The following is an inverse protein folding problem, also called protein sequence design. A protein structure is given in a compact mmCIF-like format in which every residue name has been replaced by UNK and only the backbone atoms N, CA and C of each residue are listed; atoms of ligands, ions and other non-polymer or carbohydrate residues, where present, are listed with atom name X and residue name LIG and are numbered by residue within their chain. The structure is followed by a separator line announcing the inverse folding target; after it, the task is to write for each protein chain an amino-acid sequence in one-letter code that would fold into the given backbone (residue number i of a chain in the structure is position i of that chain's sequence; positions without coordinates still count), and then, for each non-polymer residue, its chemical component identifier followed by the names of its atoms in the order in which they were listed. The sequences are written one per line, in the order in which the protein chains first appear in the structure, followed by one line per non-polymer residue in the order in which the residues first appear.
data_IF_431705957456
#
_entry.id   IF_431705957456
#
_cell.length_a   1.000
_cell.length_b   1.000
_cell.length_c   1.000
_cell.angle_alpha   90.00
_cell.angle_beta   90.00
_cell.angle_gamma   90.00
#
_symmetry.space_group_name_H-M   'P 1'
#
loop_
_entity.id
_entity.type
_entity.pdbx_description
1 polymer ?
#
# COMPACT_ATOMS: atom_id res chain seq x y z
N UNK A 1 -16.78 28.41 -41.03
CA UNK A 1 -18.20 28.62 -41.06
C UNK A 1 -17.64 29.93 -39.76
N UNK A 2 -17.81 31.06 -40.43
CA UNK A 2 -17.61 31.91 -39.12
C UNK A 2 -18.91 32.27 -38.38
N UNK A 3 -18.41 32.11 -37.25
CA UNK A 3 -18.95 31.80 -35.92
C UNK A 3 -19.29 33.13 -35.35
N UNK A 4 -20.51 33.70 -35.32
CA UNK A 4 -20.70 35.05 -35.14
C UNK A 4 -20.39 35.09 -33.30
N UNK A 5 -20.08 36.66 -32.74
CA UNK A 5 -20.58 36.50 -31.25
C UNK A 5 -21.57 37.02 -30.77
N UNK A 6 -21.40 36.16 -29.40
CA UNK A 6 -22.19 35.99 -28.76
C UNK A 6 -23.09 37.47 -28.10
N UNK A 7 -24.25 37.31 -28.49
CA UNK A 7 -25.26 38.27 -27.89
C UNK A 7 -25.43 38.85 -26.64
N UNK A 8 -25.49 37.59 -25.58
CA UNK A 8 -25.84 37.24 -24.02
C UNK A 8 -26.10 35.97 -23.98
N UNK A 9 -25.64 34.62 -24.46
CA UNK A 9 -25.59 33.30 -23.90
C UNK A 9 -25.05 32.58 -24.65
N UNK A 10 -23.96 32.11 -24.36
CA UNK A 10 -22.58 30.89 -25.24
C UNK A 10 -23.23 29.37 -24.94
N UNK A 11 -24.85 29.38 -24.55
CA UNK A 11 -25.41 28.05 -24.43
C UNK A 11 -26.03 27.93 -25.99
N UNK A 12 -24.89 26.96 -26.82
CA UNK A 12 -25.45 26.63 -27.95
C UNK A 12 -23.71 25.49 -28.54
N UNK A 13 -24.21 24.72 -28.40
CA UNK A 13 -23.08 23.38 -28.70
C UNK A 13 -21.95 23.49 -29.42
N UNK A 14 -20.92 24.29 -29.29
CA UNK A 14 -19.60 23.82 -30.16
C UNK A 14 -19.34 22.47 -30.01
N UNK A 15 -19.89 21.64 -29.44
CA UNK A 15 -19.63 20.15 -29.01
C UNK A 15 -19.47 18.96 -30.33
N UNK A 16 -18.25 18.52 -30.58
CA UNK A 16 -18.59 17.46 -31.40
C UNK A 16 -19.15 15.94 -31.18
N UNK A 17 -19.95 16.03 -32.23
CA UNK A 17 -21.12 15.13 -32.24
C UNK A 17 -20.62 13.74 -33.42
N UNK A 18 -21.52 13.06 -33.28
CA UNK A 18 -20.75 11.92 -34.23
C UNK A 18 -21.20 12.47 -36.06
N UNK A 19 -21.56 13.28 -35.36
CA UNK A 19 -21.73 13.96 -37.40
C UNK A 19 -20.84 14.83 -37.99
N UNK A 20 -20.06 15.77 -36.96
CA UNK A 20 -19.16 16.13 -37.11
C UNK A 20 -17.70 16.10 -36.87
N UNK A 21 -17.48 14.74 -36.41
CA UNK A 21 -15.69 14.00 -36.77
C UNK A 21 -15.28 13.35 -38.01
N UNK A 22 -14.69 13.98 -38.78
CA UNK A 22 -14.19 12.87 -39.76
C UNK A 22 -13.06 12.02 -39.33
N UNK A 23 -13.45 10.69 -40.02
CA UNK A 23 -12.47 9.42 -39.97
C UNK A 23 -11.02 9.80 -39.13
N UNK A 24 -10.36 8.79 -38.50
CA UNK A 24 -9.33 9.32 -37.42
C UNK A 24 -7.83 9.24 -38.27
N UNK A 25 -6.71 10.42 -37.90
CA UNK A 25 -5.61 10.15 -38.69
C UNK A 25 -5.18 11.91 -38.73
N UNK A 26 -5.38 12.73 -38.50
CA UNK A 26 -5.12 14.11 -38.34
C UNK A 26 -6.02 14.90 -37.14
N UNK A 27 -5.25 15.99 -36.53
CA UNK A 27 -5.47 16.60 -35.38
C UNK A 27 -6.70 17.32 -35.64
N UNK A 28 -7.47 17.25 -35.64
CA UNK A 28 -9.04 17.99 -36.44
C UNK A 28 -9.42 18.96 -35.52
N UNK A 29 -8.83 20.41 -35.49
CA UNK A 29 -8.80 21.49 -34.54
C UNK A 29 -10.54 22.38 -35.31
N UNK A 30 -12.12 21.99 -35.36
CA UNK A 30 -12.61 22.46 -35.90
C UNK A 30 -12.84 24.12 -35.14
N UNK A 31 -12.25 24.46 -34.82
CA UNK A 31 -12.09 26.07 -33.62
C UNK A 31 -11.36 27.16 -35.01
N UNK A 32 -11.91 28.38 -35.20
CA UNK A 32 -11.25 29.36 -35.87
C UNK A 32 -10.69 29.82 -35.11
N UNK A 33 -9.20 30.99 -35.03
CA UNK A 33 -9.21 31.82 -34.22
C UNK A 33 -9.89 32.67 -34.01
N UNK A 34 -10.87 33.27 -34.55
CA UNK A 34 -11.83 34.13 -34.36
C UNK A 34 -12.65 33.97 -32.85
N UNK A 35 -12.45 32.80 -32.75
CA UNK A 35 -13.34 32.69 -31.10
C UNK A 35 -12.45 33.36 -30.33
N UNK A 36 -10.77 33.60 -30.40
CA UNK A 36 -10.16 34.27 -29.27
C UNK A 36 -11.04 35.69 -29.43
N UNK A 37 -10.93 36.29 -30.46
CA UNK A 37 -11.72 37.77 -30.35
C UNK A 37 -13.29 37.77 -29.99
N UNK A 38 -13.60 37.42 -29.62
CA UNK A 38 -15.17 37.29 -29.07
C UNK A 38 -15.41 38.40 -27.73
N UNK A 39 -16.24 39.64 -28.20
CA UNK A 39 -16.66 40.08 -27.31
C UNK A 39 -17.50 39.75 -26.24
N UNK A 40 -17.21 39.41 -25.47
CA UNK A 40 -17.60 38.37 -24.39
C UNK A 40 -18.24 38.99 -23.24
N UNK A 41 -18.19 40.62 -23.45
CA UNK A 41 -18.51 41.52 -21.85
C UNK A 41 -20.30 41.41 -21.98
N UNK A 42 -20.73 41.08 -22.78
CA UNK A 42 -22.48 40.71 -23.20
C UNK A 42 -22.68 39.29 -21.88
N UNK A 43 -21.98 38.72 -22.30
CA UNK A 43 -22.35 37.54 -21.46
C UNK A 43 -22.47 36.90 -20.74
N UNK A 44 -23.75 35.62 -20.00
CA UNK A 44 -24.00 36.10 -18.74
C UNK A 44 -24.16 34.11 -18.59
N UNK A 45 -23.84 33.60 -19.61
CA UNK A 45 -24.09 32.06 -19.64
C UNK A 45 -23.10 31.43 -20.36
N UNK A 46 -22.13 30.38 -20.20
CA UNK A 46 -21.42 29.37 -21.05
C UNK A 46 -21.16 27.99 -20.77
N UNK A 47 -22.78 27.72 -20.81
CA UNK A 47 -23.19 26.36 -20.53
C UNK A 47 -22.78 25.73 -21.66
N UNK A 48 -21.72 24.23 -21.24
CA UNK A 48 -21.38 23.41 -22.23
C UNK A 48 -20.74 23.86 -23.51
N UNK A 49 -20.33 25.46 -23.82
CA UNK A 49 -19.88 25.73 -25.26
C UNK A 49 -18.62 24.94 -25.71
N UNK A 50 -17.87 24.69 -24.99
CA UNK A 50 -16.79 23.59 -25.84
C UNK A 50 -16.84 22.49 -25.34
N UNK A 51 -17.96 21.54 -24.73
CA UNK A 51 -18.33 19.95 -24.05
C UNK A 51 -18.26 19.24 -25.32
N UNK A 52 -17.36 17.97 -24.78
CA UNK A 52 -17.74 16.89 -26.06
C UNK A 52 -18.84 16.17 -25.84
N UNK A 53 -18.98 15.20 -26.14
CA UNK A 53 -20.34 14.31 -26.30
C UNK A 53 -20.67 12.59 -25.65
N UNK A 54 -20.94 12.57 -24.68
CA UNK A 54 -20.99 10.90 -24.38
C UNK A 54 -21.40 10.07 -25.73
N UNK A 55 -21.18 8.84 -26.06
CA UNK A 55 -21.64 8.08 -27.24
C UNK A 55 -22.85 7.49 -26.34
N UNK A 56 -23.89 7.58 -26.55
CA UNK A 56 -25.29 6.52 -26.23
C UNK A 56 -24.85 5.00 -26.81
N UNK A 57 -23.97 4.70 -26.91
CA UNK A 57 -23.20 3.24 -26.90
C UNK A 57 -22.34 3.05 -25.93
N UNK A 58 -22.53 2.50 -24.89
CA UNK A 58 -21.63 2.44 -23.77
C UNK A 58 -20.46 1.57 -24.52
N UNK A 59 -20.52 0.97 -25.66
CA UNK A 59 -19.40 -0.08 -26.38
C UNK A 59 -18.12 0.94 -26.93
N UNK A 60 -18.60 2.76 -27.16
CA UNK A 60 -17.78 3.05 -27.77
C UNK A 60 -17.13 4.29 -26.85
N UNK A 61 -15.89 5.11 -27.10
CA UNK A 61 -15.70 5.69 -26.85
C UNK A 61 -16.36 7.19 -27.03
N UNK A 62 -16.26 8.03 -25.75
CA UNK A 62 -16.80 9.28 -26.15
C UNK A 62 -16.38 10.09 -26.69
N UNK A 63 -16.89 11.17 -27.25
CA UNK A 63 -16.17 12.18 -28.73
C UNK A 63 -15.72 13.66 -27.72
N UNK A 64 -14.63 12.88 -27.79
CA UNK A 64 -13.73 14.66 -26.94
C UNK A 64 -13.92 15.82 -27.80
N UNK A 65 -13.35 16.82 -27.10
CA UNK A 65 -13.27 17.95 -28.00
C UNK A 65 -11.95 18.48 -27.62
N UNK A 66 -11.08 18.97 -28.81
CA UNK A 66 -9.69 19.23 -29.39
C UNK A 66 -9.80 20.40 -28.55
N UNK A 67 -10.60 21.56 -28.37
CA UNK A 67 -10.36 22.53 -27.64
C UNK A 67 -9.41 23.16 -26.90
N UNK A 68 -8.78 24.14 -27.51
CA UNK A 68 -7.20 24.23 -26.49
C UNK A 68 -6.40 26.01 -27.10
N UNK A 69 -7.73 26.73 -27.47
CA UNK A 69 -7.55 28.28 -28.04
C UNK A 69 -7.23 28.73 -26.86
N UNK A 70 -6.14 29.78 -26.72
CA UNK A 70 -5.78 30.83 -25.84
C UNK A 70 -7.61 31.81 -25.65
N UNK A 71 -7.86 31.66 -24.45
CA UNK A 71 -9.28 32.67 -24.03
C UNK A 71 -8.99 33.23 -22.74
N UNK A 72 -7.95 33.43 -21.86
CA UNK A 72 -7.35 34.14 -20.86
C UNK A 72 -7.78 35.73 -21.03
N UNK A 73 -8.11 36.33 -22.19
CA UNK A 73 -8.76 37.77 -22.15
C UNK A 73 -10.16 37.80 -22.60
N UNK A 74 -10.86 36.70 -22.35
CA UNK A 74 -12.39 37.00 -21.93
C UNK A 74 -12.84 37.45 -21.36
N UNK A 75 -13.81 38.50 -21.19
CA UNK A 75 -14.42 39.23 -20.41
C UNK A 75 -15.71 38.22 -19.75
N UNK A 76 -15.66 38.05 -18.64
CA UNK A 76 -16.45 36.69 -17.71
C UNK A 76 -17.13 37.73 -16.89
N UNK A 77 -16.95 39.01 -16.32
CA UNK A 77 -17.36 39.72 -15.02
C UNK A 77 -19.08 39.57 -14.94
N UNK A 78 -19.82 39.32 -16.16
CA UNK A 78 -21.51 39.27 -16.07
C UNK A 78 -21.65 37.70 -16.05
N UNK A 79 -21.17 36.54 -16.02
CA UNK A 79 -21.21 34.93 -15.97
C UNK A 79 -21.63 34.57 -15.17
N UNK A 80 -22.50 34.02 -15.17
CA UNK A 80 -23.80 33.81 -13.75
C UNK A 80 -23.26 31.98 -13.77
N UNK A 81 -23.28 31.21 -14.69
CA UNK A 81 -23.29 29.90 -15.11
C UNK A 81 -22.12 29.21 -16.25
N UNK A 82 -20.98 28.37 -15.62
CA UNK A 82 -20.14 27.68 -16.50
C UNK A 82 -20.36 26.77 -16.54
N UNK A 83 -21.89 25.69 -16.37
CA UNK A 83 -21.97 24.54 -16.31
C UNK A 83 -21.39 24.18 -17.61
N UNK A 84 -20.63 22.88 -17.28
CA UNK A 84 -19.80 21.78 -18.18
C UNK A 84 -18.85 22.74 -19.43
N UNK A 85 -19.06 23.58 -19.00
CA UNK A 85 -18.20 24.27 -20.82
C UNK A 85 -17.11 23.98 -20.83
N UNK A 86 -16.57 22.94 -20.30
CA UNK A 86 -14.93 22.45 -20.56
C UNK A 86 -15.10 20.69 -20.71
N UNK A 87 -16.23 20.17 -20.35
CA UNK A 87 -16.82 18.65 -20.14
C UNK A 87 -16.15 17.96 -20.96
N UNK A 88 -15.09 17.10 -21.19
CA UNK A 88 -15.15 16.05 -22.22
C UNK A 88 -13.94 16.87 -22.83
N UNK A 89 -13.08 17.85 -22.60
CA UNK A 89 -12.21 18.47 -23.26
C UNK A 89 -10.77 17.46 -22.99
N UNK A 90 -10.57 17.04 -24.83
CA UNK A 90 -9.39 16.55 -24.21
C UNK A 90 -8.06 17.39 -24.29
N UNK A 91 -7.45 18.21 -24.33
CA UNK A 91 -6.85 19.26 -24.92
C UNK A 91 -6.75 20.52 -24.25
N UNK A 92 -7.53 20.77 -23.44
CA UNK A 92 -7.92 22.22 -22.99
C UNK A 92 -7.16 22.19 -21.98
N UNK A 93 -6.08 23.00 -21.53
CA UNK A 93 -5.23 23.37 -20.56
C UNK A 93 -4.22 25.40 -20.76
N UNK A 94 -5.53 25.92 -21.07
CA UNK A 94 -4.87 27.17 -21.50
C UNK A 94 -5.19 28.04 -19.96
N UNK A 95 -4.20 29.18 -19.56
CA UNK A 95 -4.91 29.71 -18.20
C UNK A 95 -5.60 30.85 -18.64
N UNK A 96 -6.79 29.99 -17.30
CA UNK A 96 -7.29 30.60 -17.26
C UNK A 96 -8.36 31.71 -15.38
N UNK A 97 -6.94 31.41 -15.27
CA UNK A 97 -6.76 32.01 -13.63
C UNK A 97 -7.58 33.67 -13.39
N UNK A 98 -7.40 34.50 -14.68
CA UNK A 98 -7.15 35.82 -14.82
C UNK A 98 -8.62 36.24 -14.76
N UNK A 99 -10.17 35.08 -14.77
CA UNK A 99 -11.12 35.66 -15.05
C UNK A 99 -12.28 35.99 -13.47
N UNK A 100 -12.73 36.59 -14.08
CA UNK A 100 -13.67 37.09 -13.19
C UNK A 100 -14.91 35.85 -13.03
N UNK A 101 -14.92 35.39 -11.28
CA UNK A 101 -16.03 34.81 -11.13
C UNK A 101 -16.80 34.87 -10.44
N UNK A 102 -16.48 36.00 -9.63
CA UNK A 102 -17.71 36.72 -8.89
C UNK A 102 -19.01 36.96 -8.69
N UNK A 103 -19.63 36.64 -10.32
CA UNK A 103 -21.09 36.23 -10.44
C UNK A 103 -21.63 35.21 -10.52
N UNK A 104 -20.60 34.10 -10.91
CA UNK A 104 -20.46 32.63 -11.17
C UNK A 104 -21.51 31.53 -9.89
N UNK A 105 -22.77 31.39 -10.01
CA UNK A 105 -23.65 30.43 -9.36
C UNK A 105 -23.58 29.07 -9.50
N UNK A 106 -22.56 28.55 -11.14
CA UNK A 106 -23.22 27.05 -11.28
C UNK A 106 -21.53 26.69 -11.77
N UNK A 107 -21.14 25.73 -11.27
CA UNK A 107 -19.80 25.01 -12.22
C UNK A 107 -19.97 23.92 -12.38
N UNK A 108 -21.24 23.35 -12.08
CA UNK A 108 -21.38 21.74 -12.38
C UNK A 108 -20.48 20.86 -13.59
N UNK A 109 -19.67 19.87 -13.12
CA UNK A 109 -19.32 19.14 -14.81
C UNK A 109 -18.63 20.35 -15.65
N UNK A 110 -17.79 21.69 -15.16
CA UNK A 110 -17.57 22.46 -15.43
C UNK A 110 -15.34 21.71 -16.74
N UNK A 111 -15.12 20.93 -15.62
CA UNK A 111 -13.73 20.38 -16.28
C UNK A 111 -13.76 18.99 -15.93
N UNK A 112 -15.44 18.37 -16.14
CA UNK A 112 -15.18 16.65 -16.41
C UNK A 112 -15.34 16.04 -17.12
N UNK A 113 -13.74 15.03 -17.30
CA UNK A 113 -13.31 14.54 -18.20
C UNK A 113 -12.65 15.44 -19.00
N UNK A 114 -12.07 16.50 -18.74
CA UNK A 114 -10.84 17.32 -19.23
C UNK A 114 -9.91 16.49 -18.86
N UNK A 115 -9.02 15.84 -19.44
CA UNK A 115 -7.90 14.52 -19.33
C UNK A 115 -6.60 15.87 -19.00
N UNK A 116 -6.48 16.52 -19.38
CA UNK A 116 -5.19 17.28 -19.13
C UNK A 116 -5.24 18.98 -18.68
N UNK A 117 -6.23 19.05 -18.38
CA UNK A 117 -6.66 20.51 -17.47
C UNK A 117 -5.75 20.76 -16.32
N UNK A 118 -4.87 21.62 -15.71
CA UNK A 118 -4.10 21.74 -14.49
C UNK A 118 -4.07 23.00 -14.43
N UNK A 119 -4.50 23.95 -14.75
CA UNK A 119 -4.53 25.42 -14.77
C UNK A 119 -4.55 26.14 -13.64
N UNK A 120 -3.63 26.67 -12.56
CA UNK A 120 -3.85 27.31 -11.64
C UNK A 120 -5.24 28.47 -11.46
N UNK A 121 -5.84 27.92 -10.34
CA UNK A 121 -7.49 28.59 -10.21
C UNK A 121 -7.79 28.56 -8.63
N UNK A 122 -6.71 28.61 -8.07
CA UNK A 122 -6.93 28.93 -6.56
C UNK A 122 -7.31 30.27 -6.13
N UNK A 123 -7.39 31.56 -6.89
CA UNK A 123 -7.93 33.06 -6.55
C UNK A 123 -8.94 33.03 -7.05
N UNK A 124 -9.52 32.13 -7.60
CA UNK A 124 -11.35 32.27 -8.49
C UNK A 124 -12.01 32.96 -7.21
N UNK A 125 -13.34 33.97 -7.35
CA UNK A 125 -14.12 33.87 -6.42
C UNK A 125 -15.06 33.21 -6.56
N UNK A 126 -15.39 32.59 -5.49
CA UNK A 126 -16.04 30.78 -5.85
C UNK A 126 -17.61 31.29 -4.65
N UNK A 127 -17.68 32.48 -3.60
CA UNK A 127 -17.84 32.51 -2.70
C UNK A 127 -19.62 32.52 -3.03
N UNK A 128 -20.22 32.91 -4.35
CA UNK A 128 -21.08 32.74 -4.72
C UNK A 128 -21.88 31.31 -5.79
N UNK A 129 -20.90 30.58 -5.54
CA UNK A 129 -20.69 29.27 -6.32
C UNK A 129 -22.19 28.38 -5.30
N UNK A 130 -23.12 27.98 -6.25
CA UNK A 130 -24.04 27.26 -5.29
C UNK A 130 -23.69 25.27 -6.01
N UNK A 131 -23.26 25.26 -7.19
CA UNK A 131 -23.21 23.57 -7.65
C UNK A 131 -21.87 23.68 -8.35
N UNK A 132 -21.22 22.85 -7.92
CA UNK A 132 -20.06 21.88 -8.16
C UNK A 132 -19.75 20.68 -8.89
N UNK A 133 -21.18 19.98 -8.40
CA UNK A 133 -21.53 18.33 -8.92
C UNK A 133 -20.26 18.17 -9.88
N UNK A 134 -19.58 17.20 -9.63
CA UNK A 134 -18.66 16.28 -10.55
C UNK A 134 -17.34 17.59 -11.41
N UNK A 135 -17.24 18.44 -10.83
CA UNK A 135 -16.65 19.57 -11.92
C UNK A 135 -15.34 19.05 -12.13
N UNK A 136 -14.32 18.03 -11.66
CA UNK A 136 -13.27 17.56 -11.87
C UNK A 136 -12.98 15.75 -11.91
N UNK A 137 -14.49 15.93 -12.19
CA UNK A 137 -14.68 14.27 -12.14
C UNK A 137 -13.88 13.65 -13.46
N UNK A 138 -13.35 12.67 -13.10
CA UNK A 138 -12.31 12.34 -14.38
C UNK A 138 -11.22 12.77 -14.89
N UNK A 139 -10.92 14.18 -14.36
CA UNK A 139 -9.71 15.48 -14.87
C UNK A 139 -8.35 14.36 -14.39
N UNK A 140 -8.01 13.68 -15.12
CA UNK A 140 -6.81 13.00 -14.77
C UNK A 140 -5.19 13.98 -14.74
N UNK A 141 -5.17 14.98 -15.13
CA UNK A 141 -4.11 16.09 -14.52
C UNK A 141 -4.69 16.93 -13.48
N UNK A 142 -5.44 17.06 -13.03
CA UNK A 142 -5.77 18.10 -12.17
C UNK A 142 -5.28 17.89 -11.10
N UNK A 143 -4.46 18.97 -10.60
CA UNK A 143 -3.86 18.74 -9.30
C UNK A 143 -3.80 20.49 -8.89
N UNK A 144 -4.33 20.37 -7.86
CA UNK A 144 -4.31 22.10 -7.76
C UNK A 144 -4.68 22.41 -6.15
N UNK A 145 -4.32 22.63 -5.52
CA UNK A 145 -4.49 23.22 -4.18
C UNK A 145 -6.27 24.23 -4.21
N UNK A 146 -7.10 24.06 -3.56
CA UNK A 146 -8.59 24.74 -3.58
C UNK A 146 -9.01 25.03 -2.22
N UNK A 147 -7.87 25.16 -1.34
CA UNK A 147 -8.12 25.56 0.70
C UNK A 147 -8.52 26.56 0.56
N UNK A 148 -8.45 27.56 -0.36
CA UNK A 148 -8.56 29.06 -0.43
C UNK A 148 -9.54 29.73 -1.04
N UNK A 149 -10.86 28.60 -1.46
CA UNK A 149 -11.91 29.01 -2.03
C UNK A 149 -12.90 28.96 -0.83
N UNK A 150 -13.92 30.04 -0.68
CA UNK A 150 -14.71 29.92 -0.14
C UNK A 150 -16.06 29.79 -1.08
N UNK A 151 -16.29 28.13 -0.07
CA UNK A 151 -17.54 27.45 -0.62
C UNK A 151 -18.60 28.07 0.71
N UNK A 152 -18.70 28.90 1.17
CA UNK A 152 -20.02 28.88 1.72
C UNK A 152 -21.31 28.92 0.88
N UNK A 153 -21.10 29.29 -0.06
CA UNK A 153 -22.75 29.02 -1.06
C UNK A 153 -23.01 27.39 -1.57
N UNK A 154 -22.11 27.05 -1.35
CA UNK A 154 -22.03 25.23 -1.93
C UNK A 154 -23.07 24.46 -1.32
N UNK A 155 -23.82 23.56 -2.24
CA UNK A 155 -25.28 22.69 -1.89
C UNK A 155 -24.39 21.29 -2.64
N UNK A 156 -23.78 21.60 -3.37
CA UNK A 156 -23.89 20.00 -3.91
C UNK A 156 -22.10 20.66 -4.52
N UNK A 157 -21.87 19.09 -3.55
CA UNK A 157 -19.84 18.68 -4.22
C UNK A 157 -19.33 17.87 -4.76
N UNK A 158 -20.82 16.69 -5.29
CA UNK A 158 -20.83 15.44 -5.43
C UNK A 158 -20.27 14.76 -6.60
N UNK A 159 -18.73 14.36 -5.84
CA UNK A 159 -17.79 13.53 -7.16
C UNK A 159 -16.88 14.77 -7.70
N UNK A 160 -17.18 15.62 -6.94
CA UNK A 160 -16.00 17.11 -7.41
C UNK A 160 -14.34 16.52 -8.31
N UNK A 161 -13.98 15.74 -7.22
CA UNK A 161 -12.55 15.02 -7.27
C UNK A 161 -12.66 13.38 -7.52
N UNK A 162 -13.62 12.67 -7.75
CA UNK A 162 -13.68 11.53 -8.05
C UNK A 162 -12.61 10.92 -9.02
N UNK A 163 -11.98 10.31 -9.43
CA UNK A 163 -10.88 9.67 -10.66
C UNK A 163 -10.10 11.14 -11.26
N UNK A 164 -9.95 11.98 -10.33
CA UNK A 164 -9.45 13.04 -11.10
C UNK A 164 -7.97 12.81 -10.20
N UNK A 165 -7.00 13.53 -10.95
CA UNK A 165 -5.35 13.70 -10.53
C UNK A 165 -4.97 14.31 -9.56
N UNK A 166 -5.56 14.39 -8.35
CA UNK A 166 -5.56 15.11 -7.35
C UNK A 166 -4.50 14.94 -6.54
N UNK A 167 -3.23 15.28 -5.91
CA UNK A 167 -2.31 14.64 -5.31
C UNK A 167 -2.87 14.43 -3.75
N UNK A 168 -2.02 13.95 -3.35
CA UNK A 168 -2.34 13.91 -1.42
C UNK A 168 -2.10 15.31 -0.75
N UNK A 169 -0.92 15.57 -1.26
CA UNK A 169 -0.78 17.07 -0.29
C UNK A 169 -2.12 18.12 -0.82
N UNK A 170 -2.43 18.49 -2.04
CA UNK A 170 -3.24 19.61 -2.55
C UNK A 170 -4.81 19.08 -1.99
N UNK A 171 -5.03 17.36 -1.55
CA UNK A 171 -5.95 17.10 -1.67
C UNK A 171 -6.36 17.63 -0.15
N UNK A 172 -5.13 17.30 0.79
CA UNK A 172 -5.18 17.95 2.17
C UNK A 172 -5.11 19.32 2.54
N UNK A 173 -4.74 20.06 1.23
CA UNK A 173 -4.66 21.23 1.71
C UNK A 173 -5.78 21.56 1.50
N UNK A 174 -6.48 21.12 0.55
CA UNK A 174 -8.22 21.84 0.53
C UNK A 174 -9.51 20.77 1.33
N UNK A 175 -8.93 19.97 1.87
CA UNK A 175 -9.41 19.47 3.09
C UNK A 175 -9.25 20.75 4.29
N UNK A 176 -8.30 20.66 4.69
CA UNK A 176 -7.80 21.61 6.03
C UNK A 176 -8.27 23.40 5.62
N UNK A 177 -8.32 23.53 4.49
CA UNK A 177 -8.91 25.21 3.91
C UNK A 177 -10.74 24.85 4.16
N UNK A 178 -11.44 24.46 3.80
CA UNK A 178 -12.59 23.59 3.94
C UNK A 178 -13.03 23.46 5.20
N UNK A 179 -12.38 22.80 6.24
CA UNK A 179 -12.41 22.20 7.29
C UNK A 179 -12.45 23.58 8.67
N UNK A 180 -11.78 24.48 7.90
CA UNK A 180 -11.31 26.54 8.59
C UNK A 180 -12.25 27.35 8.24
N UNK A 181 -13.14 28.18 9.27
CA UNK A 181 -13.52 29.24 8.76
C UNK A 181 -12.65 30.06 8.93
N UNK A 182 -12.39 31.08 7.31
CA UNK A 182 -11.60 32.33 7.23
C UNK A 182 -12.57 33.21 7.58
N UNK A 183 -11.14 34.41 7.48
CA UNK A 183 -11.78 35.67 7.42
C UNK A 183 -12.78 35.77 6.16
N UNK A 184 -13.94 36.58 5.88
CA UNK A 184 -14.20 36.42 5.33
C UNK A 184 -15.61 35.57 4.67
N UNK A 185 -15.37 34.66 4.88
CA UNK A 185 -16.47 33.70 4.98
C UNK A 185 -17.35 33.54 6.07
N UNK A 186 -18.73 32.75 5.42
CA UNK A 186 -20.14 33.31 5.91
C UNK A 186 -19.98 31.51 6.99
N UNK A 187 -19.65 30.97 5.97
CA UNK A 187 -19.56 29.07 7.40
C UNK A 187 -19.25 28.46 6.07
N UNK A 188 -18.78 27.36 6.97
CA UNK A 188 -18.66 26.09 6.09
C UNK A 188 -19.78 25.29 6.32
N UNK A 189 -20.24 25.05 4.46
CA UNK A 189 -21.19 23.98 4.54
C UNK A 189 -22.29 22.81 5.33
N UNK A 190 -22.69 22.70 5.69
CA UNK A 190 -23.73 21.00 6.35
C UNK A 190 -23.95 20.11 5.46
N UNK A 191 -24.10 18.49 6.01
CA UNK A 191 -24.28 17.62 4.46
C UNK A 191 -23.96 17.51 3.62
N UNK A 192 -22.81 17.90 3.27
CA UNK A 192 -22.34 17.65 1.41
C UNK A 192 -21.88 16.54 1.45
N UNK A 193 -21.76 16.18 0.20
CA UNK A 193 -21.03 14.51 -0.40
C UNK A 193 -19.84 15.18 -1.26
N UNK A 194 -18.71 15.06 -0.70
CA UNK A 194 -18.05 15.35 -1.68
C UNK A 194 -17.26 14.36 -2.93
N UNK A 195 -17.26 13.17 -2.52
CA UNK A 195 -16.76 12.12 -3.58
C UNK A 195 -15.43 11.80 -3.12
N UNK A 196 -14.37 11.86 -4.38
CA UNK A 196 -13.18 11.86 -4.50
C UNK A 196 -12.33 10.11 -4.47
N UNK A 197 -13.90 9.62 -4.99
CA UNK A 197 -12.91 8.03 -5.32
C UNK A 197 -11.68 7.93 -5.78
N UNK A 198 -10.34 6.76 -5.36
CA UNK A 198 -9.51 6.82 -6.36
C UNK A 198 -8.18 8.20 -5.55
N UNK A 199 -9.10 9.45 -5.11
CA UNK A 199 -7.98 10.40 -4.77
C UNK A 199 -7.68 9.88 -3.38
N UNK A 200 -6.33 10.04 -2.78
CA UNK A 200 -5.45 9.66 -1.69
C UNK A 200 -5.73 10.91 -0.44
N UNK A 201 -5.64 10.80 0.54
CA UNK A 201 -5.89 12.07 1.88
C UNK A 201 -5.34 11.70 3.03
N UNK A 202 -4.77 12.39 4.06
CA UNK A 202 -3.65 11.72 5.02
C UNK A 202 -4.43 12.83 6.21
N UNK A 203 -4.47 14.11 5.85
CA UNK A 203 -5.34 14.50 6.87
C UNK A 203 -6.69 14.53 7.56
N UNK A 204 -7.10 13.52 8.71
CA UNK A 204 -7.54 13.01 9.31
C UNK A 204 -8.50 13.82 9.87
N UNK A 205 -7.76 15.13 10.70
CA UNK A 205 -8.16 16.17 11.43
C UNK A 205 -9.02 16.87 10.49
N UNK A 206 -8.84 17.97 9.73
CA UNK A 206 -9.95 18.11 9.17
C UNK A 206 -10.98 17.19 7.98
N UNK A 207 -10.70 16.00 8.09
CA UNK A 207 -11.73 15.02 7.45
C UNK A 207 -12.73 15.05 8.63
N UNK A 208 -12.36 14.81 9.88
CA UNK A 208 -13.00 14.30 11.02
C UNK A 208 -13.78 16.09 11.20
N UNK A 209 -13.20 16.99 11.04
CA UNK A 209 -14.19 18.28 11.35
C UNK A 209 -15.50 18.60 10.35
N UNK A 210 -14.64 18.06 9.54
CA UNK A 210 -16.06 17.81 8.05
C UNK A 210 -16.80 16.62 8.54
N UNK A 211 -16.60 16.01 8.49
CA UNK A 211 -18.09 14.97 8.66
C UNK A 211 -18.68 14.90 9.85
N UNK A 212 -18.01 15.54 11.32
CA UNK A 212 -18.24 15.22 12.98
C UNK A 212 -18.81 16.46 13.03
N UNK A 213 -18.22 17.62 12.63
CA UNK A 213 -19.12 19.08 13.04
C UNK A 213 -20.23 19.43 11.91
N UNK A 214 -19.81 19.03 10.92
CA UNK A 214 -20.56 19.48 9.29
C UNK A 214 -21.15 18.51 8.99
N UNK A 215 -21.55 17.09 9.32
CA UNK A 215 -21.94 16.27 8.75
C UNK A 215 -21.74 15.87 6.86
N UNK A 216 -20.52 15.70 6.77
CA UNK A 216 -20.07 15.64 5.56
C UNK A 216 -20.17 14.18 4.64
N UNK A 217 -20.33 13.84 4.13
CA UNK A 217 -19.94 12.63 3.53
C UNK A 217 -18.60 12.91 2.75
N UNK A 218 -16.93 12.53 2.95
CA UNK A 218 -16.26 12.99 2.97
C UNK A 218 -15.29 11.07 1.74
N UNK A 219 -15.34 11.43 0.67
CA UNK A 219 -14.26 9.65 0.11
C UNK A 219 -12.96 10.25 -0.16
N UNK A 220 -12.77 9.48 -0.70
CA UNK A 220 -10.86 9.61 -1.06
C UNK A 220 -10.50 8.29 -0.05
N UNK A 221 -9.66 7.37 -0.48
CA UNK A 221 -8.44 6.70 0.07
C UNK A 221 -7.96 7.08 1.65
N UNK A 222 -7.79 7.12 2.63
CA UNK A 222 -6.72 7.17 3.61
C UNK A 222 -5.44 6.98 3.46
N UNK A 223 -4.74 7.39 2.99
CA UNK A 223 -3.05 7.27 2.57
C UNK A 223 -2.57 7.77 4.15
N UNK A 224 -1.65 7.65 4.62
CA UNK A 224 -1.02 7.58 5.50
C UNK A 224 0.39 8.12 4.50
N UNK A 225 0.97 9.62 4.79
CA UNK A 225 1.91 10.21 4.25
C UNK A 225 2.81 10.70 5.99
N UNK A 226 3.67 10.95 6.42
CA UNK A 226 5.11 10.90 6.31
C UNK A 226 4.58 12.04 7.82
N UNK A 227 4.27 11.59 9.21
CA UNK A 227 5.37 12.47 9.89
C UNK A 227 6.48 11.36 10.18
N UNK A 228 7.98 12.65 10.68
CA UNK A 228 8.85 11.80 11.26
C UNK A 228 8.96 11.45 12.59
N UNK A 229 7.85 11.81 13.16
CA UNK A 229 7.48 11.20 14.72
C UNK A 229 6.94 10.21 14.72
N UNK A 230 7.17 9.14 15.98
CA UNK A 230 6.49 7.84 16.46
C UNK A 230 5.09 8.30 16.08
N UNK A 231 4.51 7.51 15.16
CA UNK A 231 2.81 7.39 14.87
C UNK A 231 2.46 6.27 15.15
N UNK A 232 0.84 6.37 15.27
CA UNK A 232 -0.02 5.49 16.16
C UNK A 232 -1.04 4.60 14.74
N UNK A 233 -0.56 4.41 13.94
CA UNK A 233 -1.79 3.74 12.62
C UNK A 233 -2.38 2.56 12.96
N UNK A 234 -4.38 2.89 13.24
CA UNK A 234 -5.22 1.89 13.44
C UNK A 234 -5.72 1.43 12.55
N UNK A 235 -5.75 0.71 11.71
CA UNK A 235 -6.64 -0.13 10.62
C UNK A 235 -7.34 -1.17 11.30
N UNK A 236 -7.43 -1.55 12.37
CA UNK A 236 -8.24 -2.92 12.69
C UNK A 236 -9.79 -2.77 12.36
N UNK A 237 -10.56 -1.43 12.11
CA UNK A 237 -11.51 -1.26 11.54
C UNK A 237 -11.90 -0.62 9.94
N UNK A 238 -11.02 -0.98 9.12
CA UNK A 238 -11.23 -0.62 7.96
C UNK A 238 -12.11 -1.81 7.22
N UNK A 239 -12.80 -1.45 6.25
CA UNK A 239 -13.35 -2.29 5.48
C UNK A 239 -12.72 -2.87 3.74
N UNK A 240 -11.62 -2.37 3.90
CA UNK A 240 -10.75 -2.28 2.83
C UNK A 240 -9.27 -2.60 3.33
N UNK A 241 -8.52 -3.35 2.25
CA UNK A 241 -6.63 -3.26 2.25
C UNK A 241 -6.19 -1.72 2.90
N UNK A 242 -5.70 -2.13 3.70
CA UNK A 242 -4.66 -0.61 3.82
C UNK A 242 -2.84 -1.07 2.98
N UNK A 243 -2.76 0.03 2.76
CA UNK A 243 -1.34 0.40 2.40
C UNK A 243 -0.62 1.74 2.66
N UNK A 244 0.53 1.08 3.66
CA UNK A 244 0.90 2.81 4.30
C UNK A 244 2.57 2.61 4.85
N UNK A 245 2.79 3.19 4.49
CA UNK A 245 4.51 3.15 5.16
C UNK A 245 4.97 4.25 6.26
N UNK A 246 5.83 4.18 7.17
CA UNK A 246 5.76 4.32 8.65
C UNK A 246 6.43 5.72 8.42
N UNK A 247 7.77 5.79 7.46
CA UNK A 247 9.22 6.63 7.43
C UNK A 247 9.96 6.72 8.06
N UNK A 248 9.55 7.46 9.07
CA UNK A 248 10.87 7.56 10.16
C UNK A 248 9.87 8.02 11.89
N UNK A 249 10.86 7.21 12.64
CA UNK A 249 10.16 7.61 13.85
C UNK A 249 9.58 5.96 14.61
N UNK A 250 9.56 5.68 15.55
CA UNK A 250 8.96 4.45 16.18
C UNK A 250 7.75 3.67 15.91
N UNK A 251 7.28 3.65 15.17
CA UNK A 251 5.92 3.17 14.51
C UNK A 251 4.86 2.31 15.12
N UNK A 252 3.39 2.37 15.19
CA UNK A 252 2.78 1.31 15.22
C UNK A 252 1.89 1.22 14.35
N UNK A 253 1.76 0.13 13.79
CA UNK A 253 1.07 0.29 12.29
C UNK A 253 0.21 -1.06 12.65
N UNK A 254 -1.22 -1.45 12.77
CA UNK A 254 -2.20 -2.43 12.76
C UNK A 254 -3.24 -2.36 11.87
N UNK A 255 -2.92 -3.34 11.02
CA UNK A 255 -3.36 -3.84 9.51
C UNK A 255 -5.17 -4.24 9.93
N UNK A 256 -6.16 -4.18 9.16
CA UNK A 256 -7.18 -4.70 8.55
C UNK A 256 -7.48 -6.21 8.81
N UNK A 257 -8.64 -6.83 8.28
CA UNK A 257 -9.22 -7.77 8.09
C UNK A 257 -8.65 -8.40 6.63
N UNK A 258 -8.20 -7.76 5.40
CA UNK A 258 -7.73 -7.84 4.51
C UNK A 258 -6.50 -7.95 4.20
N UNK A 259 -6.04 -8.26 3.12
CA UNK A 259 -4.63 -8.23 2.60
C UNK A 259 -3.64 -7.61 2.42
N UNK A 260 -2.55 -6.91 3.14
CA UNK A 260 -2.37 -5.75 3.53
C UNK A 260 -1.09 -5.89 3.65
N UNK A 261 -0.70 -4.17 3.04
CA UNK A 261 1.22 -4.13 2.95
C UNK A 261 1.08 -2.65 4.00
N UNK A 262 2.39 -3.12 4.99
CA UNK A 262 2.93 -2.10 5.79
C UNK A 262 4.27 -1.97 6.04
N UNK A 263 5.08 -0.93 6.00
CA UNK A 263 5.99 -0.85 6.02
C UNK A 263 6.33 0.31 7.12
N UNK A 264 7.29 0.09 8.46
CA UNK A 264 7.92 0.82 9.37
C UNK A 264 8.61 1.94 8.40
N UNK A 265 9.64 1.20 7.56
CA UNK A 265 10.71 1.82 7.55
C UNK A 265 11.58 2.50 8.37
N UNK A 266 12.05 3.68 8.68
CA UNK A 266 12.93 3.84 9.53
C UNK A 266 12.87 4.10 11.23
N UNK A 267 13.35 3.31 12.14
CA UNK A 267 12.55 3.11 13.58
C UNK A 267 12.77 2.09 14.37
N UNK A 268 12.25 1.65 15.37
CA UNK A 268 11.98 0.63 16.31
C UNK A 268 10.42 0.55 16.12
N UNK A 269 10.04 -0.20 15.05
CA UNK A 269 8.69 -0.24 14.61
C UNK A 269 7.71 -1.40 15.01
N UNK A 270 6.38 -1.39 15.44
CA UNK A 270 5.46 -2.48 15.74
C UNK A 270 4.54 -2.53 14.60
N UNK A 271 4.11 -3.58 13.84
CA UNK A 271 3.56 -3.77 12.46
C UNK A 271 2.38 -5.40 12.72
N UNK A 272 1.11 -5.02 13.12
CA UNK A 272 0.44 -5.86 12.88
C UNK A 272 -0.72 -6.66 11.73
N UNK A 273 0.06 -7.56 10.97
CA UNK A 273 -1.18 -7.59 9.60
C UNK A 273 -2.51 -7.48 9.54
N UNK A 274 -2.96 -8.45 11.14
CA UNK A 274 -4.56 -9.22 11.25
C UNK A 274 -5.25 -10.38 10.46
N UNK A 275 -5.77 -9.84 9.61
CA UNK A 275 -6.30 -11.49 8.97
C UNK A 275 -6.16 -10.93 7.66
N UNK A 276 -5.86 -11.90 6.48
CA UNK A 276 -5.98 -11.79 5.25
C UNK A 276 -4.39 -12.73 4.47
N UNK A 277 -3.86 -12.09 3.83
CA UNK A 277 -2.80 -12.74 3.36
C UNK A 277 -1.89 -11.20 2.99
N UNK A 278 -1.41 -11.11 4.13
CA UNK A 278 -0.59 -10.00 4.53
C UNK A 278 1.01 -9.65 3.63
N UNK A 279 1.55 -8.37 4.10
CA UNK A 279 3.01 -8.29 3.40
C UNK A 279 3.88 -6.78 4.59
N UNK A 280 4.27 -7.26 5.60
CA UNK A 280 4.72 -6.26 5.86
C UNK A 280 6.29 -6.47 6.31
N UNK A 281 6.82 -5.24 6.24
CA UNK A 281 8.54 -4.55 6.12
C UNK A 281 8.91 -4.00 7.28
N UNK A 282 9.63 -4.49 8.34
CA UNK A 282 9.94 -3.61 9.67
C UNK A 282 10.64 -2.40 9.06
N UNK A 283 12.14 -2.97 8.31
CA UNK A 283 13.03 -1.56 7.69
C UNK A 283 14.27 -1.58 8.52
N UNK A 284 14.88 -0.10 8.66
CA UNK A 284 15.97 -0.04 9.77
C UNK A 284 15.83 -0.01 10.73
N UNK A 285 15.47 -0.53 11.98
CA UNK A 285 15.66 -0.71 13.37
C UNK A 285 15.12 -2.02 13.66
N UNK A 286 15.16 -1.81 15.02
CA UNK A 286 15.10 -3.21 15.71
C UNK A 286 13.32 -3.41 16.17
N UNK A 287 12.93 -4.65 15.15
CA UNK A 287 11.34 -4.13 14.44
C UNK A 287 10.76 -5.18 15.56
N UNK A 288 9.38 -4.98 15.47
CA UNK A 288 8.12 -5.96 16.30
C UNK A 288 7.43 -6.55 14.85
N UNK A 289 7.03 -7.83 14.29
CA UNK A 289 6.17 -7.72 13.22
C UNK A 289 5.69 -9.24 13.33
N UNK A 290 4.07 -9.19 13.76
CA UNK A 290 3.11 -10.13 13.70
C UNK A 290 2.33 -10.13 12.61
N UNK A 291 2.28 -11.30 11.76
CA UNK A 291 1.46 -11.67 10.52
C UNK A 291 -0.27 -10.98 11.21
N UNK A 292 -0.23 -12.23 12.28
CA UNK A 292 -1.57 -11.64 12.41
C UNK A 292 -1.73 -10.61 14.25
N UNK A 293 -2.87 -9.71 13.81
CA UNK A 293 -3.29 -8.91 15.30
C UNK A 293 -3.04 -9.86 16.40
N UNK A 294 -2.47 -9.82 17.44
CA UNK A 294 -2.49 -10.48 18.77
C UNK A 294 -4.07 -10.77 19.18
N UNK A 295 -4.18 -12.51 19.14
CA UNK A 295 -5.03 -13.00 20.00
C UNK A 295 -6.66 -13.57 18.73
N UNK A 296 -5.84 -12.80 17.23
CA UNK A 296 -6.81 -13.57 16.22
C UNK A 296 -5.97 -14.35 16.04
N UNK A 297 -6.87 -15.65 15.54
CA UNK A 297 -6.75 -17.32 15.19
C UNK A 297 -7.34 -18.05 14.29
N UNK A 298 -8.42 -16.83 13.92
CA UNK A 298 -9.68 -17.76 12.94
C UNK A 298 -10.09 -17.09 11.72
N UNK A 299 -8.91 -17.26 10.59
CA UNK A 299 -9.31 -16.44 9.15
C UNK A 299 -7.86 -15.71 9.11
N UNK A 300 -7.12 -16.02 9.85
CA UNK A 300 -5.95 -16.08 9.11
C UNK A 300 -5.25 -16.95 7.97
N UNK A 301 -4.30 -16.21 6.99
CA UNK A 301 -3.24 -16.67 6.03
C UNK A 301 -2.22 -16.52 5.97
N UNK A 302 -1.64 -16.95 4.90
CA UNK A 302 -0.07 -16.80 4.93
C UNK A 302 0.60 -15.78 4.42
N UNK A 303 0.94 -15.35 5.34
CA UNK A 303 1.88 -13.81 5.47
C UNK A 303 3.09 -13.68 4.77
N UNK A 304 3.82 -12.67 4.43
CA UNK A 304 5.37 -12.52 4.44
C UNK A 304 5.75 -11.40 5.14
N UNK A 305 6.41 -11.98 5.87
CA UNK A 305 7.38 -10.35 7.09
C UNK A 305 8.94 -10.67 6.46
N UNK A 306 9.40 -9.49 6.59
CA UNK A 306 10.74 -9.16 6.48
C UNK A 306 11.04 -8.06 7.50
N UNK A 307 12.28 -8.42 8.33
CA UNK A 307 12.67 -7.40 9.03
C UNK A 307 13.45 -6.07 8.94
N UNK A 308 14.61 -6.52 7.97
CA UNK A 308 15.47 -5.73 7.00
C UNK A 308 16.47 -5.31 8.07
N UNK A 309 16.89 -4.45 8.92
CA UNK A 309 18.27 -4.39 9.23
C UNK A 309 18.16 -3.65 10.71
N UNK A 310 18.24 -4.48 11.68
CA UNK A 310 18.40 -4.63 13.13
C UNK A 310 17.90 -6.14 13.87
N UNK A 311 17.84 -5.87 15.02
CA UNK A 311 17.47 -7.24 15.87
C UNK A 311 16.14 -7.60 15.84
N UNK A 312 15.38 -8.12 15.20
CA UNK A 312 13.85 -8.16 14.91
C UNK A 312 13.33 -9.11 15.62
N UNK A 313 12.27 -9.35 15.82
CA UNK A 313 11.22 -10.04 16.33
C UNK A 313 9.93 -10.20 15.32
N UNK A 314 9.70 -11.51 14.33
CA UNK A 314 9.22 -11.38 13.77
C UNK A 314 8.18 -13.27 14.15
N UNK A 315 6.85 -12.76 13.85
CA UNK A 315 5.75 -14.01 14.59
C UNK A 315 4.95 -14.32 13.23
N UNK A 316 5.00 -15.12 12.47
CA UNK A 316 4.05 -15.89 11.56
C UNK A 316 2.77 -15.64 12.38
N UNK A 317 1.95 -16.39 13.29
CA UNK A 317 1.16 -16.77 13.48
C UNK A 317 0.42 -17.93 13.04
N UNK A 318 -0.75 -17.75 12.35
CA UNK A 318 -1.55 -19.11 11.91
C UNK A 318 -1.51 -19.25 10.43
N UNK A 319 -0.73 -19.63 9.37
CA UNK A 319 -0.34 -19.32 7.78
C UNK A 319 0.15 -20.71 7.25
N UNK A 320 1.09 -20.42 6.34
CA UNK A 320 2.12 -21.23 6.43
C UNK A 320 3.01 -19.64 5.62
N UNK A 321 3.60 -19.44 6.65
CA UNK A 321 4.58 -18.24 6.28
C UNK A 321 5.44 -18.21 5.54
N UNK A 322 5.99 -16.89 5.23
CA UNK A 322 7.71 -16.46 4.75
C UNK A 322 8.09 -15.46 5.83
N UNK A 323 9.23 -15.38 6.49
CA UNK A 323 10.08 -14.94 7.54
C UNK A 323 11.22 -14.51 6.90
N UNK A 324 11.69 -13.41 7.00
CA UNK A 324 13.18 -12.78 6.58
C UNK A 324 13.86 -11.84 7.65
N UNK A 325 14.57 -12.60 8.44
CA UNK A 325 15.10 -11.24 9.28
C UNK A 325 16.06 -10.29 8.89
N UNK A 326 16.59 -10.89 7.97
CA UNK A 326 17.99 -10.16 7.34
C UNK A 326 18.94 -10.05 7.67
N UNK A 327 19.43 -8.73 8.29
CA UNK A 327 20.73 -8.71 8.83
C UNK A 327 20.30 -8.09 10.27
N UNK A 328 21.35 -8.41 11.42
CA UNK A 328 21.38 -8.50 12.77
C UNK A 328 20.79 -9.96 13.36
N UNK A 329 20.82 -9.78 14.70
CA UNK A 329 20.25 -11.28 15.67
C UNK A 329 18.79 -11.10 15.41
N UNK A 330 18.48 -11.40 14.47
CA UNK A 330 16.87 -11.70 14.60
C UNK A 330 16.14 -12.97 15.31
N UNK A 331 14.68 -13.12 15.46
CA UNK A 331 13.84 -13.92 16.07
C UNK A 331 12.90 -14.41 15.42
N UNK A 332 12.88 -15.43 14.53
CA UNK A 332 11.57 -15.78 13.75
C UNK A 332 10.68 -16.50 14.17
N UNK A 333 9.36 -17.15 14.35
CA UNK A 333 8.34 -17.54 14.95
C UNK A 333 7.60 -17.84 13.63
N UNK A 334 7.75 -19.14 12.98
CA UNK A 334 6.49 -19.65 12.17
C UNK A 334 5.56 -19.66 12.64
N UNK A 335 4.62 -20.32 13.83
CA UNK A 335 3.75 -20.74 14.45
C UNK A 335 3.18 -22.26 13.88
N UNK A 336 1.98 -21.81 13.41
CA UNK A 336 0.97 -22.58 12.81
C UNK A 336 1.04 -22.82 11.78
N UNK A 337 1.42 -23.96 10.44
CA UNK A 337 1.14 -23.95 9.83
C UNK A 337 2.86 -24.98 8.80
N UNK A 338 2.69 -24.91 7.34
CA UNK A 338 4.28 -25.02 7.15
C UNK A 338 5.11 -23.45 6.58
N UNK A 339 5.91 -23.44 7.28
CA UNK A 339 6.70 -22.01 7.48
C UNK A 339 8.21 -22.29 7.03
N UNK A 340 8.53 -21.29 6.18
CA UNK A 340 9.94 -20.85 5.94
C UNK A 340 10.12 -20.04 6.49
N UNK A 341 11.33 -20.05 7.12
CA UNK A 341 12.21 -19.01 7.99
C UNK A 341 13.54 -19.11 7.17
N UNK A 342 13.77 -17.97 7.33
CA UNK A 342 15.32 -17.19 6.73
C UNK A 342 15.49 -16.12 8.24
N UNK A 343 16.61 -16.47 8.68
CA UNK A 343 17.78 -16.02 9.75
C UNK A 343 18.31 -14.06 8.97
N UNK A 344 19.55 -14.70 8.00
CA UNK A 344 20.08 -14.49 7.49
C UNK A 344 21.61 -13.98 7.58
N UNK A 345 22.38 -13.04 8.28
CA UNK A 345 23.39 -12.51 8.18
C UNK A 345 23.10 -12.23 9.97
N UNK A 346 24.54 -12.61 10.87
CA UNK A 346 24.47 -12.61 12.07
C UNK A 346 23.83 -13.46 12.88
N UNK A 347 23.62 -13.32 14.06
CA UNK A 347 23.14 -14.52 15.25
C UNK A 347 21.91 -14.57 15.05
N UNK A 348 21.36 -15.90 14.77
CA UNK A 348 19.38 -15.98 14.89
C UNK A 348 19.26 -17.10 16.06
N UNK A 349 17.50 -17.08 16.02
CA UNK A 349 16.97 -17.38 16.61
C UNK A 349 16.13 -17.78 15.78
N UNK A 350 15.34 -19.11 15.35
CA UNK A 350 14.46 -19.75 14.18
C UNK A 350 13.68 -21.10 15.04
N UNK A 351 12.31 -20.62 15.16
CA UNK A 351 11.35 -21.54 15.94
C UNK A 351 10.24 -22.04 15.01
N UNK A 352 10.31 -22.82 14.01
CA UNK A 352 8.98 -23.12 13.16
C UNK A 352 7.65 -24.12 13.80
N UNK A 353 8.34 -24.38 15.16
CA UNK A 353 6.83 -24.64 15.85
C UNK A 353 6.10 -25.86 15.93
N UNK A 354 5.34 -26.01 14.84
CA UNK A 354 4.49 -26.87 14.22
C UNK A 354 4.01 -27.05 12.85
N UNK A 355 3.89 -28.35 12.61
CA UNK A 355 4.16 -28.79 11.11
C UNK A 355 5.25 -29.05 10.62
N UNK A 356 5.62 -28.40 9.46
CA UNK A 356 6.94 -29.02 8.39
C UNK A 356 7.18 -27.70 7.68
N UNK A 357 8.77 -27.53 8.62
CA UNK A 357 8.79 -26.43 8.80
C UNK A 357 10.42 -25.88 7.59
N UNK A 358 10.84 -25.23 6.99
CA UNK A 358 12.16 -24.85 6.59
C UNK A 358 12.40 -23.53 7.19
N UNK A 359 13.57 -23.93 7.78
CA UNK A 359 14.41 -23.14 8.35
C UNK A 359 15.77 -23.03 8.04
N UNK A 360 16.24 -21.46 7.34
CA UNK A 360 17.87 -21.60 7.32
C UNK A 360 17.93 -20.53 7.99
N UNK A 361 19.29 -20.90 8.57
CA UNK A 361 20.04 -19.65 9.51
C UNK A 361 20.75 -18.37 8.78
N UNK A 362 21.86 -18.75 8.25
CA UNK A 362 22.26 -17.90 7.27
C UNK A 362 23.75 -18.21 7.18
N UNK A 363 24.23 -16.30 7.67
CA UNK A 363 25.89 -16.50 8.52
C UNK A 363 25.92 -16.39 9.95
N UNK A 364 26.45 -16.93 10.76
CA UNK A 364 26.12 -16.15 11.95
C UNK A 364 26.03 -17.59 12.98
N UNK A 365 26.20 -17.71 14.05
CA UNK A 365 26.36 -18.92 15.11
C UNK A 365 24.92 -18.71 15.35
N UNK A 366 23.93 -19.82 14.50
CA UNK A 366 22.72 -19.95 14.74
C UNK A 366 21.56 -20.61 16.04
N UNK A 367 20.85 -20.62 16.06
CA UNK A 367 19.82 -21.16 16.79
C UNK A 367 18.93 -21.74 15.72
N UNK A 368 18.42 -23.40 15.62
CA UNK A 368 17.03 -23.95 14.88
C UNK A 368 16.40 -24.75 15.68
N UNK A 369 15.04 -24.46 15.54
CA UNK A 369 14.43 -25.28 16.25
C UNK A 369 12.96 -25.69 14.86
N UNK A 370 13.04 -26.99 14.43
CA UNK A 370 12.18 -26.78 13.63
C UNK A 370 10.62 -27.02 14.73
N UNK A 371 10.67 -27.35 15.64
CA UNK A 371 9.49 -27.73 16.37
C UNK A 371 8.97 -29.27 15.84
N UNK A 372 7.14 -29.38 16.22
CA UNK A 372 6.77 -30.64 15.72
C UNK A 372 6.45 -30.77 14.25
N UNK A 373 6.96 -31.89 13.91
CA UNK A 373 6.97 -32.60 12.17
C UNK A 373 7.76 -32.73 11.86
N UNK A 374 8.32 -32.20 9.97
CA UNK A 374 9.11 -33.10 9.26
C UNK A 374 9.48 -31.70 9.04
N UNK A 375 11.09 -31.27 9.52
CA UNK A 375 11.47 -30.03 9.33
C UNK A 375 12.57 -30.08 8.52
N UNK A 376 13.23 -29.25 7.40
CA UNK A 376 14.21 -28.98 7.16
C UNK A 376 15.25 -28.04 7.35
N UNK A 377 16.31 -28.05 8.38
CA UNK A 377 17.00 -26.93 8.93
C UNK A 377 18.73 -27.07 8.11
N UNK A 378 19.22 -25.68 8.05
CA UNK A 378 20.35 -25.27 7.37
C UNK A 378 20.86 -24.34 8.28
N UNK A 379 21.50 -24.72 8.70
CA UNK A 379 22.48 -23.05 9.51
C UNK A 379 23.08 -22.53 9.01
N UNK A 380 23.99 -22.78 8.01
CA UNK A 380 24.71 -22.30 7.16
C UNK A 380 26.05 -21.92 7.11
N UNK A 381 26.67 -20.88 7.81
CA UNK A 381 28.15 -20.84 8.36
C UNK A 381 28.27 -19.96 9.57
N UNK A 382 29.03 -20.76 10.48
CA UNK A 382 29.07 -20.58 11.79
C UNK A 382 29.01 -21.86 12.88
N UNK A 383 29.27 -21.46 13.98
CA UNK A 383 28.74 -22.70 14.61
C UNK A 383 26.99 -23.13 15.56
N UNK A 384 26.40 -23.75 14.60
CA UNK A 384 24.70 -23.49 14.93
C UNK A 384 24.42 -24.77 15.86
N UNK A 385 23.30 -24.13 16.33
CA UNK A 385 22.53 -24.99 17.24
C UNK A 385 21.47 -25.83 16.50
N UNK A 386 20.90 -26.97 16.54
CA UNK A 386 20.07 -28.03 15.95
C UNK A 386 19.49 -28.51 17.17
N UNK A 387 18.35 -28.19 17.73
CA UNK A 387 17.40 -28.15 18.58
C UNK A 387 15.96 -29.36 18.28
N UNK A 388 16.19 -30.40 18.87
CA UNK A 388 15.13 -31.19 18.83
C UNK A 388 14.67 -31.12 21.01
N UNK A 389 13.39 -31.08 21.36
CA UNK A 389 12.79 -31.16 22.79
C UNK A 389 13.13 -32.64 22.88
N UNK A 390 13.07 -33.63 22.40
CA UNK A 390 13.05 -35.16 22.50
C UNK A 390 11.20 -35.56 23.15
N UNK A 391 10.62 -34.90 22.68
CA UNK A 391 9.05 -35.34 23.47
C UNK A 391 8.63 -36.19 22.14
N UNK A 392 8.12 -37.16 22.63
CA UNK A 392 7.40 -38.10 21.98
C UNK A 392 6.53 -37.14 20.95
N UNK A 393 6.61 -37.94 19.73
CA UNK A 393 5.66 -36.98 18.10
C UNK A 393 6.42 -35.97 17.95
N UNK A 394 7.25 -35.51 18.53
CA UNK A 394 8.17 -34.13 17.64
C UNK A 394 8.47 -34.27 16.27
N UNK A 395 8.43 -35.65 15.74
CA UNK A 395 8.70 -35.73 14.74
C UNK A 395 10.12 -36.07 14.34
N UNK A 396 11.09 -35.89 12.90
CA UNK A 396 12.44 -36.37 12.51
C UNK A 396 12.78 -35.11 11.73
N UNK A 397 13.74 -34.62 12.25
CA UNK A 397 14.24 -33.35 11.21
C UNK A 397 16.02 -33.90 10.33
N UNK A 398 15.51 -33.15 9.19
CA UNK A 398 16.50 -33.39 8.19
C UNK A 398 17.46 -31.85 8.50
N UNK A 399 18.57 -32.53 8.76
CA UNK A 399 19.66 -31.39 9.01
C UNK A 399 20.80 -31.12 7.50
N UNK A 400 20.94 -30.16 6.77
CA UNK A 400 21.48 -30.29 5.87
C UNK A 400 22.92 -29.80 5.56
N UNK A 401 23.60 -29.21 7.01
CA UNK A 401 24.67 -28.41 6.48
C UNK A 401 25.68 -28.68 7.85
N UNK A 402 25.42 -29.54 8.32
CA UNK A 402 26.07 -30.25 9.78
C UNK A 402 27.54 -30.15 9.45
N UNK A 403 28.35 -29.24 10.18
CA UNK A 403 29.74 -29.30 10.34
C UNK A 403 30.31 -29.15 11.55
N UNK A 404 30.65 -30.57 12.27
CA UNK A 404 31.54 -30.35 13.53
C UNK A 404 33.01 -29.59 13.36
N UNK A 405 33.68 -29.20 12.68
CA UNK A 405 34.73 -28.28 12.06
C UNK A 405 34.15 -26.64 12.55
N UNK A 406 33.12 -26.57 11.40
CA UNK A 406 32.77 -24.87 12.05
C UNK A 406 32.24 -24.62 13.80
N UNK A 407 31.43 -25.88 14.42
CA UNK A 407 31.51 -25.63 15.64
C UNK A 407 30.25 -26.46 15.96
N UNK A 408 29.49 -26.73 14.81
CA UNK A 408 27.73 -27.75 14.98
C UNK A 408 27.70 -28.32 16.35
N UNK A 409 26.35 -28.36 16.46
CA UNK A 409 25.76 -28.85 17.91
C UNK A 409 24.36 -29.26 17.72
N UNK A 410 24.47 -30.45 17.82
CA UNK A 410 22.71 -31.01 18.03
C UNK A 410 22.43 -30.54 19.33
N UNK A 411 21.07 -30.07 19.66
CA UNK A 411 20.96 -30.30 21.30
C UNK A 411 19.63 -31.12 21.11
N UNK A 412 20.11 -31.52 22.65
CA UNK A 412 18.86 -32.68 23.25
C UNK A 412 18.11 -31.93 24.59
N UNK A 413 16.32 -31.71 24.47
CA UNK A 413 15.69 -30.81 25.34
C UNK A 413 15.92 -32.19 26.72
N UNK A 414 16.66 -33.08 26.72
CA UNK A 414 15.97 -33.99 28.04
C UNK A 414 17.55 -34.45 29.09
N UNK A 415 17.33 -35.30 29.74
CA UNK A 415 18.51 -35.77 30.62
C UNK A 415 18.81 -37.08 29.90
N UNK A 416 19.36 -37.01 28.83
CA UNK A 416 19.80 -37.99 28.05
C UNK A 416 21.68 -38.43 27.97
N UNK A 417 21.95 -39.21 27.67
CA UNK A 417 23.32 -39.61 28.05
C UNK A 417 24.10 -39.93 26.28
N UNK A 418 25.21 -40.47 26.38
CA UNK A 418 25.87 -40.73 25.30
C UNK A 418 25.28 -42.37 24.79
N UNK A 419 24.48 -42.64 25.34
CA UNK A 419 24.21 -44.26 25.30
C UNK A 419 23.29 -44.08 25.23
N UNK A 420 21.95 -43.49 25.27
CA UNK A 420 20.56 -43.19 24.50
C UNK A 420 20.45 -42.63 23.34
N UNK A 421 21.93 -42.25 22.89
CA UNK A 421 21.61 -42.28 20.95
C UNK A 421 22.20 -43.62 20.56
N UNK A 422 22.00 -43.38 19.45
CA UNK A 422 22.59 -44.76 18.22
C UNK A 422 22.98 -44.13 17.09
N UNK A 423 23.88 -44.32 16.54
CA UNK A 423 24.31 -43.29 14.75
C UNK A 423 24.12 -44.84 13.80
N UNK A 424 23.64 -44.71 12.75
CA UNK A 424 23.46 -45.12 11.92
C UNK A 424 24.09 -44.59 10.59
N UNK A 425 25.03 -45.00 9.73
CA UNK A 425 25.40 -44.23 8.61
C UNK A 425 24.57 -45.15 7.38
N UNK A 426 24.55 -44.57 6.53
CA UNK A 426 24.14 -44.86 5.16
C UNK A 426 24.68 -44.05 3.77
N UNK A 427 25.06 -44.56 2.76
CA UNK A 427 25.46 -44.43 1.93
C UNK A 427 24.38 -44.13 0.58
N UNK A 428 23.86 -42.86 0.02
CA UNK A 428 23.20 -43.22 -0.73
C UNK A 428 23.36 -42.52 -2.24
N UNK A 429 23.12 -43.00 -3.41
CA UNK A 429 23.55 -43.17 -4.44
C UNK A 429 22.65 -42.21 -5.21
N UNK A 430 23.40 -41.04 -5.80
CA UNK A 430 22.26 -40.18 -6.42
C UNK A 430 23.17 -39.34 -7.70
N UNK A 431 22.46 -38.32 -8.37
CA UNK A 431 22.91 -38.16 -9.87
C UNK A 431 23.86 -36.65 -9.60
N UNK A 432 24.93 -36.86 -8.96
CA UNK A 432 25.81 -36.19 -8.20
C UNK A 432 27.22 -36.63 -7.73
N UNK A 433 26.63 -37.81 -7.04
CA UNK A 433 27.90 -38.57 -6.19
C UNK A 433 27.10 -39.34 -5.05
N UNK A 434 28.40 -39.99 -4.38
CA UNK A 434 27.61 -40.73 -2.87
C UNK A 434 27.50 -39.65 -2.04
N UNK A 435 26.40 -39.10 -1.41
CA UNK A 435 26.39 -38.56 -0.25
C UNK A 435 26.33 -39.53 0.76
N UNK A 436 26.96 -39.24 1.90
CA UNK A 436 27.24 -39.70 3.32
C UNK A 436 25.95 -39.12 4.21
N UNK A 437 25.52 -40.32 4.94
CA UNK A 437 24.40 -39.72 5.43
C UNK A 437 24.18 -40.44 7.18
N UNK A 438 24.10 -39.57 8.15
CA UNK A 438 24.02 -39.96 9.72
C UNK A 438 22.86 -39.81 10.20
N UNK A 439 22.58 -40.98 10.65
CA UNK A 439 20.62 -40.85 11.22
C UNK A 439 21.35 -41.11 12.68
N UNK A 440 21.01 -40.01 13.64
CA UNK A 440 20.77 -39.83 15.16
C UNK A 440 19.49 -40.39 15.32
N UNK A 441 19.43 -41.38 16.04
CA UNK A 441 18.11 -41.91 16.72
C UNK A 441 18.22 -42.31 17.88
N UNK A 442 17.22 -41.32 19.11
CA UNK A 442 16.92 -41.97 20.23
C UNK A 442 16.88 -43.25 20.85
N UNK A 443 17.76 -43.72 21.22
CA UNK A 443 17.39 -45.53 22.21
C UNK A 443 16.38 -46.21 22.46
N UNK A 444 15.66 -45.02 23.86
CA UNK A 444 14.71 -45.39 24.21
C UNK A 444 13.66 -45.36 23.41
N UNK A 445 13.43 -44.40 22.66
CA UNK A 445 12.00 -44.43 21.76
C UNK A 445 12.19 -45.43 20.57
N UNK A 446 13.27 -45.55 20.23
CA UNK A 446 13.70 -45.95 18.48
C UNK A 446 13.14 -44.93 17.37
N UNK A 447 13.42 -43.44 18.32
CA UNK A 447 12.97 -42.58 17.17
C UNK A 447 13.76 -42.14 16.29
N UNK A 448 13.73 -41.27 14.95
CA UNK A 448 14.88 -40.72 14.13
C UNK A 448 14.42 -39.33 14.98
N UNK A 449 15.87 -38.51 15.68
CA UNK A 449 15.52 -37.33 15.85
C UNK A 449 15.73 -36.46 14.22
N UNK A 450 17.36 -36.66 14.38
CA UNK A 450 18.31 -36.09 13.25
C UNK A 450 18.46 -37.14 12.01
N UNK A 451 18.26 -36.83 10.67
CA UNK A 451 18.67 -36.71 9.75
C UNK A 451 19.80 -36.09 9.13
N UNK A 452 21.32 -36.50 9.20
CA UNK A 452 22.41 -35.52 9.05
C UNK A 452 22.74 -36.07 7.10
N UNK A 453 22.98 -34.52 5.80
CA UNK A 453 23.35 -34.69 5.45
C UNK A 453 23.87 -33.85 4.35
N UNK A 454 25.33 -34.28 4.57
CA UNK A 454 26.49 -32.99 4.34
C UNK A 454 27.09 -33.26 3.15
N UNK A 455 26.91 -34.35 2.22
CA UNK A 455 28.19 -34.75 0.95
C UNK A 455 29.11 -35.19 1.63
N UNK A 456 29.70 -35.23 2.83
CA UNK A 456 30.87 -35.92 3.28
C UNK A 456 30.61 -36.97 4.49
N UNK A 457 32.14 -37.58 4.77
CA UNK A 457 32.31 -38.72 5.76
C UNK A 457 32.35 -37.45 7.19
N UNK A 458 31.58 -37.76 8.30
CA UNK A 458 31.39 -36.96 9.37
C UNK A 458 32.13 -37.83 10.31
N UNK A 459 33.75 -36.79 10.97
CA UNK A 459 34.55 -37.64 11.85
C UNK A 459 33.89 -37.12 13.25
N UNK A 460 33.01 -36.57 13.39
CA UNK A 460 32.67 -36.23 14.77
C UNK A 460 30.97 -35.57 14.61
N UNK A 461 30.19 -36.33 15.72
CA UNK A 461 29.05 -35.55 16.11
C UNK A 461 28.31 -35.29 17.06
N UNK A 462 28.85 -34.39 17.64
CA UNK A 462 28.34 -33.45 19.07
C UNK A 462 26.56 -33.05 18.69
N UNK A 463 26.62 -34.01 20.04
CA UNK A 463 25.38 -33.76 20.96
C UNK A 463 25.55 -33.26 21.89
N UNK A 464 24.97 -31.97 22.51
CA UNK A 464 24.79 -31.70 23.90
C UNK A 464 23.24 -31.65 24.96
N UNK A 465 22.97 -32.54 25.90
CA UNK A 465 22.22 -32.91 26.43
C UNK A 465 22.40 -32.40 27.68
N UNK A 466 21.64 -31.78 28.78
CA UNK A 466 21.74 -31.24 30.16
C UNK A 466 23.05 -30.60 30.58
N UNK A 467 23.44 -29.88 29.49
CA UNK A 467 24.59 -29.08 30.09
C UNK A 467 25.93 -29.57 29.81
N UNK A 468 25.71 -30.94 29.05
CA UNK A 468 27.33 -31.78 28.65
C UNK A 468 26.98 -32.29 27.25
N UNK A 469 28.29 -32.40 27.09
CA UNK A 469 28.68 -32.23 25.36
C UNK A 469 29.14 -33.04 25.20
N UNK A 470 28.65 -34.45 24.43
CA UNK A 470 29.80 -35.50 23.58
C UNK A 470 29.23 -35.81 22.34
N UNK A 471 31.15 -36.50 21.41
CA UNK A 471 30.81 -36.76 20.81
C UNK A 471 30.56 -38.46 20.52
N UNK A 472 29.12 -37.98 19.50
CA UNK A 472 28.73 -39.65 19.55
C UNK A 472 29.21 -40.73 18.62
N UNK A 473 30.39 -40.27 18.05
CA UNK A 473 31.21 -41.66 17.25
C UNK A 473 32.88 -41.45 17.61
N UNK A 474 32.93 -40.76 18.96
CA UNK A 474 34.27 -41.28 19.94
C UNK A 474 33.73 -42.49 20.63
#
# INVERSE_FOLDING_TARGET
MTIPAPSTNLNSYFALSAVSVPYPGEPYNPFTAEVVDWDTSAVTAMVRTFSGTLNNNPALPPYLNPFNLDISGWDTSNVTSMAGMFRLTSAFDQDIGGWDTSQVTRMDSMFSRAAVFNQDISNWDVSSVELFQSMFFEAEAFDQNLGAWDISSARSLGGIFSDSGMSLANYDATLEGWARLDEGETQIPTGLSLGANGVLYSNIDARQTLIEDYGWIVGGTYAFAGSSDADTIDGAASLYRIETDGLTGDDHIIGSDFGDRLAGDDGADTLEGGLGLDTLIGGDGDDVIFGARQGDAAGDLADRLFGGAGNDSLDGGYGNDELRGDAGNDTLIGGFGADTLIGGADDDELSGNAMGDVLFGGGGDDFLNGGFGFDRLNGGAGADRFFHTGAEGHGTDWVQDYDASEGDMLMFGSTATTADFIVQTATTSGAGGTVAEAFVTHSPSGQILWALVDGAAQGQIWVQASGTSFDLLA
#
